data_IF_377010000542
#
_entry.id   IF_377010000542
#
_cell.length_a   1.000
_cell.length_b   1.000
_cell.length_c   1.000
_cell.angle_alpha   90.00
_cell.angle_beta   90.00
_cell.angle_gamma   90.00
#
_symmetry.space_group_name_H-M   'P 1'
#
loop_
_entity.id
_entity.type
_entity.pdbx_description
1 polymer ?
#
# COMPACT_ATOMS: atom_id res chain seq x y z
N UNK A 1 10.70 -6.25 13.63
CA UNK A 1 10.18 -7.47 13.30
C UNK A 1 10.21 -8.38 14.74
N UNK A 2 8.77 -8.45 15.03
CA UNK A 2 8.91 -9.13 16.47
C UNK A 2 9.50 -10.84 16.40
N UNK A 3 10.03 -10.85 16.88
CA UNK A 3 10.88 -12.15 17.37
C UNK A 3 9.51 -13.51 18.58
N UNK A 4 9.75 -14.47 17.91
CA UNK A 4 8.97 -15.52 18.81
C UNK A 4 9.34 -15.29 20.14
N UNK A 5 8.65 -15.20 21.38
CA UNK A 5 9.10 -15.52 22.40
C UNK A 5 10.16 -14.00 22.85
N UNK A 6 9.75 -13.21 22.11
CA UNK A 6 10.29 -11.79 22.49
C UNK A 6 9.09 -10.75 23.27
N UNK A 7 10.47 -10.00 24.75
CA UNK A 7 9.27 -9.28 25.76
C UNK A 7 9.62 -8.10 24.91
N UNK A 8 9.87 -7.76 23.20
CA UNK A 8 9.79 -6.34 22.95
C UNK A 8 8.93 -6.09 22.08
N UNK A 9 8.65 -4.65 22.98
CA UNK A 9 6.75 -4.21 22.79
C UNK A 9 6.98 -3.12 21.63
N UNK A 10 6.06 -3.34 20.14
CA UNK A 10 6.13 -2.76 19.14
C UNK A 10 5.44 -1.22 19.43
N UNK A 11 6.62 0.06 19.77
CA UNK A 11 6.23 1.13 20.40
C UNK A 11 5.86 1.76 18.78
N UNK A 12 6.25 1.92 17.63
CA UNK A 12 5.95 2.66 16.20
C UNK A 12 6.37 1.64 15.40
N UNK A 13 5.62 1.85 13.95
CA UNK A 13 6.06 1.13 12.68
C UNK A 13 6.68 2.71 11.99
N UNK A 14 8.14 2.45 11.97
CA UNK A 14 8.82 3.82 10.75
C UNK A 14 8.75 3.63 9.93
N UNK A 15 8.36 2.10 9.28
CA UNK A 15 8.15 2.30 7.79
C UNK A 15 7.01 1.62 7.09
N UNK A 16 6.75 2.17 6.25
CA UNK A 16 4.98 1.36 5.13
C UNK A 16 6.52 1.14 4.31
N UNK A 17 5.95 0.15 3.75
CA UNK A 17 6.67 -0.87 2.71
C UNK A 17 5.45 -1.01 1.54
N UNK A 18 5.36 -0.64 0.46
CA UNK A 18 4.61 -0.98 -0.62
C UNK A 18 5.33 -1.55 -1.75
N UNK A 19 4.85 -2.80 -2.16
CA UNK A 19 5.31 -3.62 -2.95
C UNK A 19 4.57 -2.98 -4.09
N UNK A 20 5.21 -2.63 -5.39
CA UNK A 20 4.64 -2.41 -6.60
C UNK A 20 5.42 -3.23 -7.74
N UNK A 21 3.91 -3.44 -8.71
CA UNK A 21 4.75 -4.86 -9.74
C UNK A 21 4.84 -3.99 -10.76
N UNK A 22 5.47 -3.98 -11.51
CA UNK A 22 6.24 -3.14 -12.48
C UNK A 22 5.12 -4.13 -13.94
N UNK A 23 4.54 -3.83 -14.72
CA UNK A 23 4.27 -3.88 -16.18
C UNK A 23 5.05 -3.05 -16.97
N UNK A 24 5.25 -3.63 -18.07
CA UNK A 24 5.54 -3.15 -19.05
C UNK A 24 4.47 -2.54 -19.64
N UNK A 25 4.61 -1.05 -20.40
CA UNK A 25 2.92 -0.24 -20.19
C UNK A 25 1.87 -1.06 -21.25
N UNK A 26 1.03 -1.03 -20.10
CA UNK A 26 -0.04 -1.41 -20.77
C UNK A 26 -0.93 0.14 -21.03
N UNK A 27 -0.92 0.48 -22.20
CA UNK A 27 -1.78 1.71 -22.20
C UNK A 27 -3.15 1.58 -21.80
N UNK A 28 -3.15 2.49 -20.60
CA UNK A 28 -4.86 2.18 -20.36
C UNK A 28 -4.88 1.60 -18.62
N UNK A 29 -4.20 2.26 -17.52
CA UNK A 29 -4.98 2.15 -16.08
C UNK A 29 -5.32 1.03 -15.74
N UNK A 30 -4.48 -0.08 -16.02
CA UNK A 30 -4.55 -1.54 -15.47
C UNK A 30 -3.70 -1.48 -14.43
N UNK A 31 -4.71 -1.99 -13.63
CA UNK A 31 -3.87 -2.52 -12.12
C UNK A 31 -3.25 -3.71 -12.34
N UNK A 32 -2.07 -4.22 -11.51
CA UNK A 32 -0.92 -5.20 -11.91
C UNK A 32 -1.80 -6.52 -10.90
N UNK A 33 -1.51 -7.48 -11.83
CA UNK A 33 -2.23 -8.99 -11.16
C UNK A 33 -1.36 -9.42 -9.64
N UNK A 34 -1.91 -9.35 -8.88
CA UNK A 34 -0.99 -10.28 -7.95
C UNK A 34 -0.29 -11.62 -7.72
N UNK A 35 1.26 -11.70 -7.23
CA UNK A 35 2.13 -12.03 -7.63
C UNK A 35 1.64 -13.85 -7.39
N UNK A 36 2.16 -14.98 -8.48
CA UNK A 36 1.59 -15.94 -8.31
C UNK A 36 1.66 -16.39 -6.89
N UNK A 37 3.17 -15.92 -5.73
CA UNK A 37 3.04 -16.58 -4.29
C UNK A 37 2.51 -15.65 -3.91
N UNK A 38 1.99 -14.80 -3.63
CA UNK A 38 0.93 -13.75 -3.18
C UNK A 38 -0.81 -13.74 -3.05
N UNK A 39 -0.58 -14.79 -4.49
CA UNK A 39 -2.22 -15.23 -4.93
C UNK A 39 -2.57 -15.59 -3.76
N UNK A 40 -3.84 -15.62 -2.93
CA UNK A 40 -4.49 -16.17 -2.15
C UNK A 40 -4.25 -16.12 -0.39
N UNK A 41 -3.19 -15.32 -0.59
CA UNK A 41 -2.86 -15.18 0.96
C UNK A 41 -3.45 -13.65 1.42
N UNK A 42 -4.43 -13.18 0.94
CA UNK A 42 -5.39 -11.90 1.32
C UNK A 42 -4.37 -10.61 1.28
N UNK A 43 -2.95 -10.64 1.44
CA UNK A 43 -2.28 -9.83 1.78
C UNK A 43 -2.35 -8.61 1.21
N UNK A 44 -2.91 -8.90 -0.04
CA UNK A 44 -3.23 -7.43 -0.87
C UNK A 44 -3.72 -7.12 -1.13
N UNK A 45 -3.88 -5.41 -1.75
CA UNK A 45 -5.02 -4.69 -1.86
C UNK A 45 -5.42 -4.28 -2.98
N UNK A 46 -5.47 -4.91 -3.91
CA UNK A 46 -5.63 -4.74 -5.48
C UNK A 46 -6.85 -5.32 -5.94
N UNK A 47 -6.80 -5.33 -6.90
CA UNK A 47 -8.57 -5.20 -7.80
C UNK A 47 -8.53 -7.37 -7.60
N UNK A 48 -7.73 -8.01 -8.03
CA UNK A 48 -7.52 -9.37 -7.47
C UNK A 48 -8.17 -10.32 -6.31
N UNK A 49 -8.66 -9.15 -5.25
CA UNK A 49 -9.50 -9.43 -4.46
C UNK A 49 -11.18 -9.50 -4.56
N UNK A 50 -11.13 -8.69 -5.39
CA UNK A 50 -12.55 -8.37 -5.82
C UNK A 50 -13.06 -7.76 -4.97
N UNK A 51 -12.25 -6.37 -3.95
CA UNK A 51 -13.24 -5.80 -3.03
C UNK A 51 -12.42 -4.56 -3.18
N UNK A 52 -11.78 -4.11 -4.04
CA UNK A 52 -10.82 -2.79 -4.32
C UNK A 52 -11.79 -2.47 -5.67
N UNK A 53 -13.27 -2.88 -5.62
CA UNK A 53 -14.09 -1.92 -6.47
C UNK A 53 -14.36 -0.71 -5.78
N UNK A 54 -14.62 0.69 -6.84
CA UNK A 54 -15.33 1.81 -6.69
C UNK A 54 -16.56 1.73 -6.00
N UNK A 55 -17.49 2.21 -5.23
CA UNK A 55 -18.74 2.04 -4.62
C UNK A 55 -19.33 3.11 -5.53
N UNK A 56 -18.82 3.83 -6.36
CA UNK A 56 -19.77 4.97 -7.34
C UNK A 56 -19.43 4.47 -8.38
N UNK A 57 -18.36 3.93 -8.86
CA UNK A 57 -18.12 3.36 -10.41
C UNK A 57 -18.64 1.88 -10.43
N UNK A 58 -18.52 1.31 -9.52
CA UNK A 58 -18.73 -0.21 -9.40
C UNK A 58 -17.19 -0.69 -10.42
N UNK A 59 -16.08 0.01 -10.42
CA UNK A 59 -15.19 -0.60 -11.31
C UNK A 59 -13.79 -0.85 -10.53
N UNK A 60 -13.28 -1.47 -10.84
CA UNK A 60 -11.87 -1.41 -9.93
C UNK A 60 -11.18 -0.31 -9.89
N UNK A 61 -10.57 -0.11 -8.73
CA UNK A 61 -10.44 1.07 -7.86
C UNK A 61 -9.07 1.34 -8.41
N UNK A 62 -8.67 2.71 -8.77
CA UNK A 62 -7.08 3.12 -9.01
C UNK A 62 -6.68 3.71 -8.03
N UNK A 63 -7.34 3.69 -7.02
CA UNK A 63 -6.79 4.07 -5.41
C UNK A 63 -6.08 3.11 -4.47
N UNK A 64 -5.48 2.42 -5.04
CA UNK A 64 -5.15 0.86 -4.24
C UNK A 64 -3.67 1.45 -3.70
N UNK A 65 -3.24 2.67 -3.89
CA UNK A 65 -2.09 3.16 -2.82
C UNK A 65 -2.44 4.05 -1.79
N UNK A 66 -3.78 4.90 -1.84
CA UNK A 66 -4.72 5.02 -0.67
C UNK A 66 -5.27 4.03 -0.12
N UNK A 67 -5.41 3.16 -0.24
CA UNK A 67 -5.76 1.92 0.13
C UNK A 67 -5.24 0.83 1.19
N UNK A 68 -4.05 0.80 0.51
CA UNK A 68 -2.43 0.53 1.26
C UNK A 68 -2.30 1.46 2.68
N UNK A 69 -2.23 2.50 2.17
CA UNK A 69 -1.98 3.57 3.57
C UNK A 69 -3.04 3.56 4.25
N UNK A 70 -4.11 3.39 4.28
CA UNK A 70 -5.32 3.47 5.00
C UNK A 70 -5.49 2.20 5.55
N UNK A 71 -5.11 1.02 5.14
CA UNK A 71 -4.85 0.17 5.77
C UNK A 71 -3.83 -0.21 6.64
N UNK A 72 -2.87 0.50 6.72
CA UNK A 72 -1.85 0.59 7.39
C UNK A 72 -1.99 1.09 8.84
N UNK A 73 -2.78 1.90 8.79
CA UNK A 73 -3.21 2.97 9.80
C UNK A 73 -4.15 2.61 10.50
N UNK A 74 -5.15 1.54 9.95
CA UNK A 74 -6.70 0.69 9.99
C UNK A 74 -5.76 -0.33 11.33
N UNK A 75 -4.68 -1.21 10.66
CA UNK A 75 -3.75 -2.13 11.08
C UNK A 75 -2.70 -1.80 12.49
N UNK A 76 -2.44 -0.12 12.69
CA UNK A 76 -1.98 0.24 13.57
C UNK A 76 -3.35 0.18 14.99
N UNK A 77 -4.36 0.49 14.67
CA UNK A 77 -5.48 0.74 15.53
C UNK A 77 -5.91 -0.16 15.78
N UNK A 78 -5.26 -1.72 15.60
CA UNK A 78 -5.65 -3.19 16.14
C UNK A 78 -6.52 -3.88 14.97
N UNK A 79 -7.12 -3.46 14.09
CA UNK A 79 -8.19 -4.11 13.00
C UNK A 79 -7.16 -4.79 12.43
N UNK A 80 -7.64 -5.87 12.31
CA UNK A 80 -7.24 -7.45 11.37
C UNK A 80 -7.97 -8.05 10.65
N UNK A 81 -9.32 -7.85 10.81
CA UNK A 81 -9.90 -8.29 10.05
C UNK A 81 -10.45 -7.51 8.66
N UNK A 82 -10.29 -8.17 8.02
CA UNK A 82 -10.49 -7.98 6.25
C UNK A 82 -10.40 -6.63 5.65
N UNK A 83 -9.08 -6.24 5.82
CA UNK A 83 -8.27 -4.86 5.46
C UNK A 83 -8.96 -5.11 4.48
N UNK A 84 -8.71 -6.04 3.31
CA UNK A 84 -8.87 -5.57 1.68
C UNK A 84 -10.36 -5.02 1.32
N UNK A 85 -11.23 -4.64 2.66
CA UNK A 85 -12.23 -4.19 2.76
C UNK A 85 -12.21 -2.64 3.07
N UNK A 86 -11.18 -2.03 2.55
CA UNK A 86 -11.31 -1.02 3.16
C UNK A 86 -11.59 0.26 2.75
N UNK A 87 -12.33 0.22 1.76
CA UNK A 87 -13.05 1.31 0.36
C UNK A 87 -14.83 0.76 0.74
N UNK A 88 -14.92 -0.49 1.01
CA UNK A 88 -16.48 -0.51 1.44
C UNK A 88 -16.70 -0.64 2.96
N UNK A 89 -16.02 -0.92 3.71
CA UNK A 89 -16.33 -1.39 4.99
C UNK A 89 -16.68 0.24 6.30
N UNK A 90 -17.44 0.66 6.51
CA UNK A 90 -18.18 2.20 7.07
C UNK A 90 -16.80 2.22 8.11
N UNK A 91 -16.28 1.27 8.88
CA UNK A 91 -15.51 1.92 9.77
C UNK A 91 -13.95 1.79 9.60
N UNK A 92 -14.02 1.66 7.87
CA UNK A 92 -12.18 1.94 7.60
C UNK A 92 -12.76 3.34 6.91
N UNK A 93 -13.60 4.29 7.07
CA UNK A 93 -13.15 5.13 6.30
C UNK A 93 -12.52 6.23 6.84
N UNK A 94 -12.61 6.57 7.92
CA UNK A 94 -11.49 7.53 8.48
C UNK A 94 -10.28 7.16 7.93
N UNK A 95 -9.99 6.00 7.84
CA UNK A 95 -8.47 5.53 7.44
C UNK A 95 -8.05 6.20 6.49
N UNK A 96 -8.96 6.29 5.39
CA UNK A 96 -8.53 6.47 4.17
C UNK A 96 -8.18 8.14 3.98
N UNK A 97 -8.28 8.96 4.92
CA UNK A 97 -7.89 10.08 4.68
C UNK A 97 -6.97 10.68 5.82
N UNK A 98 -6.33 10.03 6.28
CA UNK A 98 -5.39 9.73 7.19
C UNK A 98 -4.19 10.69 6.76
N UNK A 99 -3.91 9.69 5.56
CA UNK A 99 -2.46 10.51 5.13
C UNK A 99 -2.93 11.26 3.83
N UNK A 100 -2.19 12.74 3.67
CA UNK A 100 -2.46 13.54 2.89
C UNK A 100 -1.92 12.97 1.62
N UNK A 101 -3.03 12.75 0.71
CA UNK A 101 -2.62 13.18 -0.84
C UNK A 101 -3.11 13.69 -2.02
N UNK A 102 -3.05 15.35 -1.58
CA UNK A 102 -3.90 16.35 -2.44
C UNK A 102 -2.60 16.44 -3.81
N UNK A 103 -2.99 16.50 -4.85
CA UNK A 103 -2.67 16.51 -6.21
C UNK A 103 -1.55 15.18 -6.18
N UNK A 104 -1.84 14.38 -5.68
CA UNK A 104 -1.46 12.75 -6.00
C UNK A 104 -2.22 12.24 -6.83
N UNK A 105 -1.34 12.01 -8.40
CA UNK A 105 -2.22 11.14 -9.28
C UNK A 105 -2.66 10.29 -8.90
N UNK A 106 -4.21 9.46 -9.40
CA UNK A 106 -4.59 7.84 -8.77
C UNK A 106 -4.88 7.56 -10.64
N UNK A 107 -4.67 6.30 -10.67
CA UNK A 107 -3.50 5.42 -10.42
C UNK A 107 -2.02 6.00 -9.79
N UNK A 108 -1.12 5.88 -8.63
CA UNK A 108 0.04 6.51 -8.72
C UNK A 108 1.37 6.44 -9.44
N UNK A 109 1.82 6.97 -10.59
CA UNK A 109 2.97 6.22 -10.78
C UNK A 109 4.08 6.50 -10.12
N UNK A 110 4.73 5.40 -10.19
CA UNK A 110 6.18 4.70 -9.30
C UNK A 110 7.21 6.00 -9.53
N UNK A 111 7.27 7.38 -9.74
CA UNK A 111 8.40 7.81 -9.77
C UNK A 111 8.66 8.65 -7.90
N UNK A 112 10.06 8.58 -7.61
CA UNK A 112 10.46 9.21 -6.50
C UNK A 112 10.38 10.73 -6.10
N UNK A 113 10.47 11.43 -7.20
CA UNK A 113 10.03 12.86 -6.40
C UNK A 113 8.04 13.04 -6.42
N UNK A 114 7.40 12.19 -6.94
CA UNK A 114 5.49 11.88 -6.26
C UNK A 114 5.48 11.15 -4.91
N UNK A 115 6.54 10.14 -4.11
CA UNK A 115 7.31 9.37 -3.37
C UNK A 115 7.43 11.23 -2.06
N UNK A 116 8.49 11.17 -2.55
CA UNK A 116 9.05 12.40 -2.00
C UNK A 116 7.89 13.80 -1.12
N UNK A 117 7.16 14.13 -2.43
CA UNK A 117 6.05 14.59 -1.99
C UNK A 117 4.81 14.24 -1.53
N UNK A 118 4.66 13.32 -1.34
CA UNK A 118 3.53 12.69 -0.05
C UNK A 118 4.43 12.54 1.12
N UNK A 119 5.69 12.43 1.33
CA UNK A 119 6.13 12.27 2.95
C UNK A 119 6.57 14.13 3.13
N UNK A 120 6.67 14.74 2.29
CA UNK A 120 7.15 16.15 2.63
C UNK A 120 5.44 16.38 3.33
N UNK A 121 4.23 15.89 2.71
CA UNK A 121 3.20 16.24 2.75
C UNK A 121 2.62 15.54 4.40
N UNK A 122 3.46 14.43 5.08
CA UNK A 122 3.28 13.49 6.02
C UNK A 122 4.54 13.33 6.51
N UNK A 123 4.72 14.36 7.21
CA UNK A 123 6.54 14.38 7.87
C UNK A 123 6.44 12.92 8.76
N UNK A 124 5.49 12.66 9.65
CA UNK A 124 5.76 11.82 10.14
C UNK A 124 5.71 9.71 9.60
N UNK A 125 5.49 9.75 8.48
CA UNK A 125 5.43 8.54 7.90
C UNK A 125 6.52 8.60 6.56
N UNK A 126 7.07 7.29 6.55
CA UNK A 126 8.58 7.00 5.57
C UNK A 126 7.86 5.93 5.07
N UNK A 127 7.92 5.77 3.28
CA UNK A 127 7.60 5.18 2.46
C UNK A 127 8.64 4.68 1.64
N UNK A 128 9.00 3.53 1.30
CA UNK A 128 9.61 2.57 0.37
C UNK A 128 8.52 2.06 -0.29
N UNK A 129 9.11 1.80 -1.75
CA UNK A 129 8.67 1.36 -2.60
C UNK A 129 9.49 0.13 -3.04
N UNK A 130 8.73 -1.43 -3.39
CA UNK A 130 9.30 -2.31 -4.02
C UNK A 130 8.49 -2.95 -5.30
N UNK A 131 9.52 -3.39 -5.83
CA UNK A 131 9.49 -4.05 -7.36
C UNK A 131 9.11 -5.59 -6.66
N UNK A 132 8.44 -6.59 -6.93
CA UNK A 132 8.48 -7.73 -7.35
C UNK A 132 8.96 -8.72 -8.34
N UNK A 133 10.17 -9.06 -8.41
CA UNK A 133 10.94 -10.13 -9.20
C UNK A 133 10.13 -11.48 -9.43
N UNK A 134 9.55 -11.57 -10.55
CA UNK A 134 8.87 -12.83 -10.76
C UNK A 134 10.15 -14.33 -10.78
N UNK A 135 11.45 -13.80 -11.67
CA UNK A 135 12.16 -14.68 -12.31
C UNK A 135 12.74 -15.41 -10.57
N UNK A 136 13.14 -14.47 -9.70
CA UNK A 136 13.89 -14.67 -8.70
C UNK A 136 12.68 -15.26 -7.27
N UNK A 137 11.63 -14.67 -7.36
CA UNK A 137 10.47 -14.59 -6.45
C UNK A 137 10.91 -13.88 -5.17
N UNK A 138 11.66 -12.62 -5.53
CA UNK A 138 12.21 -11.75 -4.45
C UNK A 138 11.99 -10.05 -4.94
N UNK A 139 11.48 -9.53 -3.53
CA UNK A 139 11.02 -8.09 -3.78
C UNK A 139 12.54 -7.32 -4.45
N UNK A 140 13.19 -5.98 -4.56
CA UNK A 140 14.03 -5.24 -5.41
C UNK A 140 13.13 -3.80 -4.97
N UNK A 141 14.00 -3.10 -3.97
CA UNK A 141 13.71 -1.58 -3.58
C UNK A 141 13.94 -0.91 -5.09
N UNK A 142 13.05 0.31 -5.26
CA UNK A 142 12.53 0.69 -6.11
C UNK A 142 12.80 2.47 -6.19
N UNK A 143 12.31 2.75 -5.02
CA UNK A 143 12.04 3.64 -3.84
C UNK A 143 12.55 3.37 -2.64
N UNK A 144 13.44 4.75 -2.28
CA UNK A 144 13.79 4.19 -0.59
C UNK A 144 13.21 5.27 -0.19
N UNK A 145 12.49 5.63 1.43
CA UNK A 145 12.06 6.66 1.95
C UNK A 145 13.12 7.44 2.12
N UNK A 146 12.77 8.53 2.14
CA UNK A 146 13.92 9.49 2.89
C UNK A 146 13.88 9.92 4.20
N UNK A 147 12.73 10.19 4.71
CA UNK A 147 12.26 9.98 5.83
C UNK A 147 12.56 8.98 6.71
N UNK A 148 13.07 8.03 6.84
CA UNK A 148 13.37 6.90 7.40
C UNK A 148 14.66 7.36 8.19
N UNK A 149 14.14 7.26 9.42
CA UNK A 149 15.19 7.27 10.23
C UNK A 149 15.88 6.57 11.12
N UNK A 150 16.64 5.75 10.95
CA UNK A 150 17.13 4.59 11.66
C UNK A 150 17.52 5.11 13.18
#
# INVERSE_FOLDING_TARGET
MLTKGSDYVLERILEITIEVYTLKRATGGSYIHTPKKLANTKCTINPDNHVLIDPETNRPSEKCLKGALGAYFAHQDGHTDNLERIFRATKYKPYLDVVKLDGIPMPTPIYSRIFNKIEEMNPDISISVWEWKEETATPKTVIASKNFKR
#
